data_IF_257346126922
#
_entry.id   IF_257346126922
#
_cell.length_a   1.000
_cell.length_b   1.000
_cell.length_c   1.000
_cell.angle_alpha   90.00
_cell.angle_beta   90.00
_cell.angle_gamma   90.00
#
_symmetry.space_group_name_H-M   'P 1'
#
loop_
_entity.id
_entity.type
_entity.pdbx_description
1 polymer ?
#
# COMPACT_ATOMS: atom_id res chain seq x y z
N UNK A 1 7.92 22.15 11.83
CA UNK A 1 7.07 21.92 11.26
C UNK A 1 7.85 20.45 9.89
N UNK A 2 7.10 19.52 10.08
CA UNK A 2 7.38 18.31 9.25
C UNK A 2 7.21 18.08 7.63
N UNK A 3 7.45 17.46 6.98
CA UNK A 3 6.87 17.11 5.87
C UNK A 3 6.01 15.72 5.99
N UNK A 4 4.64 15.61 5.73
CA UNK A 4 3.71 14.74 6.00
C UNK A 4 4.41 13.31 4.95
N UNK A 5 5.27 12.34 5.30
CA UNK A 5 5.79 11.46 4.08
C UNK A 5 5.06 9.95 4.35
N UNK A 6 4.39 9.92 5.34
CA UNK A 6 3.17 8.55 5.43
C UNK A 6 2.30 8.07 6.08
N UNK A 7 1.35 7.96 5.24
CA UNK A 7 -0.14 7.57 5.44
C UNK A 7 -0.25 6.18 6.10
N UNK A 8 -1.36 5.70 6.95
CA UNK A 8 -1.76 4.33 7.53
C UNK A 8 -2.72 4.10 8.24
N UNK A 9 -3.22 2.97 8.08
CA UNK A 9 -4.17 2.50 8.85
C UNK A 9 -3.21 1.67 10.07
N UNK A 10 -2.89 1.96 11.79
CA UNK A 10 -2.34 1.00 12.65
C UNK A 10 -2.72 -0.01 12.88
N UNK A 11 -2.07 -0.86 12.94
CA UNK A 11 -0.67 -1.64 12.91
C UNK A 11 -0.41 -1.67 11.16
N UNK A 12 0.41 -0.92 10.53
CA UNK A 12 1.25 -0.97 9.18
C UNK A 12 1.86 -1.98 8.44
N UNK A 13 2.22 -3.11 9.48
CA UNK A 13 2.07 -4.65 9.29
C UNK A 13 1.85 -5.67 10.21
N UNK A 14 1.86 -6.63 10.12
CA UNK A 14 1.27 -7.82 10.99
C UNK A 14 1.72 -8.80 10.58
N UNK A 15 1.25 -9.88 11.43
CA UNK A 15 1.54 -11.42 11.35
C UNK A 15 0.74 -12.25 10.67
N UNK A 16 1.83 -12.96 9.67
CA UNK A 16 1.18 -13.99 8.65
C UNK A 16 0.32 -14.87 8.76
N UNK A 17 0.44 -15.73 9.98
CA UNK A 17 -0.30 -16.76 10.51
C UNK A 17 -1.49 -16.42 11.48
N UNK A 18 -1.98 -15.52 11.88
CA UNK A 18 -2.95 -14.51 12.75
C UNK A 18 -3.62 -13.27 12.37
N UNK A 19 -4.93 -12.94 12.96
CA UNK A 19 -5.27 -11.95 13.04
C UNK A 19 -3.84 -10.37 13.45
N UNK A 20 -4.35 -9.40 12.73
CA UNK A 20 -3.49 -8.00 13.06
C UNK A 20 -4.10 -7.57 14.10
N UNK A 21 -5.14 -7.63 13.80
CA UNK A 21 -6.42 -6.78 14.99
C UNK A 21 -7.76 -8.18 15.62
N UNK A 22 -7.51 -8.28 16.96
CA UNK A 22 -8.60 -8.95 17.25
C UNK A 22 -10.15 -9.16 16.50
N UNK A 23 -10.99 -8.14 16.91
CA UNK A 23 -11.53 -8.27 15.81
C UNK A 23 -11.84 -8.31 14.45
N UNK A 24 -12.75 -8.79 13.33
CA UNK A 24 -12.59 -9.67 12.38
C UNK A 24 -12.59 -8.25 11.37
N UNK A 25 -13.77 -7.71 11.46
CA UNK A 25 -14.03 -6.18 10.42
C UNK A 25 -12.92 -5.23 10.87
N UNK A 26 -11.91 -5.02 11.41
CA UNK A 26 -10.86 -4.16 11.92
C UNK A 26 -9.63 -4.94 11.54
N UNK A 27 -9.65 -6.20 11.45
CA UNK A 27 -8.42 -6.53 10.67
C UNK A 27 -8.52 -6.69 8.94
N UNK A 28 -9.39 -7.24 8.69
CA UNK A 28 -9.96 -7.23 7.23
C UNK A 28 -9.44 -5.77 6.88
N UNK A 29 -10.22 -4.60 7.68
CA UNK A 29 -10.40 -3.31 6.26
C UNK A 29 -8.64 -2.77 6.77
N UNK A 30 -7.98 -3.24 7.78
CA UNK A 30 -6.42 -2.64 8.02
C UNK A 30 -5.34 -3.73 7.08
N UNK A 31 -5.63 -4.64 7.36
CA UNK A 31 -5.30 -5.60 5.75
C UNK A 31 -5.59 -4.73 4.06
N UNK A 32 -6.89 -4.77 4.02
CA UNK A 32 -6.65 -4.32 2.66
C UNK A 32 -6.62 -3.02 2.64
N UNK A 33 -6.63 -1.99 3.57
CA UNK A 33 -5.64 -0.72 3.19
C UNK A 33 -4.59 -0.49 3.21
N UNK A 34 -3.73 -1.62 3.25
CA UNK A 34 -2.12 -1.65 2.79
C UNK A 34 -1.62 -1.26 1.56
N UNK A 35 -2.31 -1.60 0.65
CA UNK A 35 -2.51 -1.22 -1.13
C UNK A 35 -2.83 0.32 -1.08
N UNK A 36 -3.47 0.93 -0.62
CA UNK A 36 -3.97 1.96 -0.59
C UNK A 36 -3.30 3.24 -0.16
N UNK A 37 -2.94 2.60 0.88
CA UNK A 37 -2.10 3.65 2.27
C UNK A 37 -1.00 3.98 1.07
N UNK A 38 -0.14 3.45 1.06
CA UNK A 38 1.30 2.61 -0.25
C UNK A 38 0.82 3.81 -1.15
N UNK A 39 -0.28 3.44 -2.07
CA UNK A 39 -0.26 4.37 -3.10
C UNK A 39 -0.45 5.81 -2.62
N UNK A 40 -0.82 6.57 -1.52
CA UNK A 40 -1.67 7.38 -1.01
C UNK A 40 -0.63 8.54 -0.54
N UNK A 41 0.49 7.71 0.15
CA UNK A 41 1.98 8.33 0.34
C UNK A 41 3.11 8.07 -0.78
N UNK A 42 2.79 7.63 -1.87
CA UNK A 42 3.45 7.60 -3.29
C UNK A 42 3.35 8.88 -3.63
N UNK A 43 1.89 9.78 -3.43
CA UNK A 43 1.61 10.50 -3.62
C UNK A 43 2.07 11.45 -3.36
N UNK A 44 1.63 11.84 -1.67
CA UNK A 44 1.53 12.81 -1.07
C UNK A 44 3.36 13.03 -0.36
N UNK A 45 3.94 11.98 -0.18
CA UNK A 45 5.29 11.90 0.19
C UNK A 45 6.84 13.19 -0.73
N UNK A 46 6.50 13.27 -1.91
CA UNK A 46 7.28 14.18 -3.00
C UNK A 46 6.76 15.49 -2.93
N UNK A 47 5.36 15.38 -2.59
CA UNK A 47 4.58 17.20 -3.17
C UNK A 47 4.79 17.71 -1.83
N UNK A 48 5.59 16.88 -0.98
CA UNK A 48 6.16 17.75 0.20
C UNK A 48 5.25 18.50 1.58
N UNK A 49 3.78 18.07 1.20
CA UNK A 49 2.65 18.94 2.58
C UNK A 49 3.32 19.01 3.99
N UNK A 50 3.55 20.39 4.53
CA UNK A 50 3.82 20.66 5.33
C UNK A 50 2.81 19.98 6.43
N UNK A 51 3.35 19.54 7.63
CA UNK A 51 2.14 18.81 8.57
C UNK A 51 2.81 18.93 9.96
N UNK A 52 2.37 18.84 11.20
CA UNK A 52 2.92 19.10 12.55
C UNK A 52 3.82 18.06 12.32
N UNK A 53 3.13 16.67 12.05
CA UNK A 53 3.98 15.45 11.87
C UNK A 53 4.31 14.74 10.91
N UNK A 54 5.24 14.15 10.58
CA UNK A 54 5.65 13.26 9.49
C UNK A 54 4.60 12.18 9.41
N UNK A 55 3.88 11.97 9.89
CA UNK A 55 2.44 10.68 9.66
C UNK A 55 1.01 10.96 10.37
N UNK A 56 0.52 10.83 9.35
CA UNK A 56 -0.89 10.55 9.39
C UNK A 56 -1.56 8.85 9.76
N UNK A 57 -1.61 8.94 11.14
CA UNK A 57 -2.37 7.57 11.57
C UNK A 57 -3.87 7.29 11.66
N UNK A 58 -4.30 6.74 10.72
CA UNK A 58 -5.87 5.87 10.96
C UNK A 58 -5.74 4.80 12.26
N UNK A 59 -6.73 4.85 13.40
CA UNK A 59 -7.11 3.64 13.95
C UNK A 59 -8.21 3.44 13.63
N UNK A 60 -8.81 1.75 13.61
CA UNK A 60 -10.50 1.79 13.91
C UNK A 60 -10.52 1.18 15.01
N UNK A 61 -11.95 0.99 15.19
CA UNK A 61 -12.95 0.19 16.09
C UNK A 61 -13.78 -0.32 15.98
N UNK A 62 -14.11 -1.12 16.41
CA UNK A 62 -15.96 -1.30 15.71
C UNK A 62 -16.75 -1.16 16.60
N UNK A 63 -17.91 -0.40 15.77
CA UNK A 63 -18.55 -0.06 16.45
C UNK A 63 -20.30 -0.50 15.98
N UNK A 64 -21.30 0.47 16.13
CA UNK A 64 -22.61 0.47 15.68
C UNK A 64 -22.68 1.42 14.45
N UNK A 65 -22.32 2.10 13.44
CA UNK A 65 -22.15 3.01 13.23
C UNK A 65 -20.93 3.12 12.44
N UNK A 66 -20.99 3.81 10.57
CA UNK A 66 -19.75 3.84 10.25
C UNK A 66 -19.10 5.54 10.15
N UNK A 67 -18.17 5.74 11.25
CA UNK A 67 -17.88 7.67 11.52
C UNK A 67 -16.72 7.46 11.73
N UNK A 68 -16.21 8.55 11.29
CA UNK A 68 -14.87 9.11 11.09
C UNK A 68 -14.04 10.12 12.08
N UNK A 69 -13.84 9.74 13.42
CA UNK A 69 -13.46 11.31 14.00
C UNK A 69 -11.43 11.74 13.62
N UNK A 70 -11.60 13.09 13.37
CA UNK A 70 -9.99 13.27 13.04
C UNK A 70 -9.76 14.08 14.39
N UNK A 71 -8.74 13.78 15.02
CA UNK A 71 -8.21 14.49 16.01
C UNK A 71 -6.93 15.51 15.40
N UNK A 72 -7.44 17.48 15.58
CA UNK A 72 -7.13 18.22 15.61
C UNK A 72 -5.90 18.98 16.59
N UNK A 73 -5.89 17.91 17.54
CA UNK A 73 -5.73 18.89 18.78
C UNK A 73 -4.63 18.07 20.12
N UNK A 74 -4.66 16.49 19.96
CA UNK A 74 -3.72 15.94 20.39
C UNK A 74 -2.11 16.08 19.38
N UNK A 75 -1.27 16.44 20.78
CA UNK A 75 -0.25 16.09 20.93
C UNK A 75 1.14 14.88 20.35
N UNK A 76 -0.10 13.61 19.98
CA UNK A 76 0.79 12.55 19.72
C UNK A 76 1.82 12.76 18.68
N UNK A 77 3.12 11.66 18.72
CA UNK A 77 4.00 12.21 17.81
C UNK A 77 3.81 12.12 16.26
N UNK A 78 2.55 12.03 15.51
CA UNK A 78 2.12 12.02 14.17
C UNK A 78 0.45 12.51 14.22
N UNK A 79 -0.24 13.27 13.00
CA UNK A 79 -1.26 13.38 13.27
C UNK A 79 -2.72 12.28 13.22
N UNK A 80 -3.38 12.26 13.50
CA UNK A 80 -4.21 11.31 13.89
C UNK A 80 -5.84 11.29 13.29
N UNK A 81 -6.75 9.66 13.12
CA UNK A 81 -7.76 9.89 13.09
C UNK A 81 -8.48 8.61 13.39
N UNK A 82 -9.81 8.12 13.95
CA UNK A 82 -10.56 7.20 14.38
C UNK A 82 -11.30 6.76 13.62
N UNK A 83 -11.71 5.53 12.62
CA UNK A 83 -12.77 5.02 11.90
C UNK A 83 -13.11 4.19 12.92
N UNK A 84 -14.84 4.43 13.22
CA UNK A 84 -15.40 3.64 13.13
C UNK A 84 -16.08 2.54 12.60
N UNK A 85 -16.10 1.52 13.15
CA UNK A 85 -16.58 0.54 11.70
C UNK A 85 -17.98 -0.10 12.10
N UNK A 86 -18.76 -0.56 11.47
CA UNK A 86 -20.02 -0.82 11.31
C UNK A 86 -19.73 -2.56 11.59
N UNK A 87 -20.35 -3.64 11.90
CA UNK A 87 -20.41 -4.99 11.84
C UNK A 87 -20.75 -5.17 9.96
N UNK A 88 -20.06 -5.84 9.39
CA UNK A 88 -20.25 -7.17 8.40
C UNK A 88 -19.14 -6.17 7.62
N UNK A 89 -17.76 -5.71 7.45
CA UNK A 89 -16.74 -5.31 6.95
C UNK A 89 -15.90 -6.33 6.65
N UNK A 90 -15.65 -7.18 6.88
CA UNK A 90 -15.05 -8.53 6.73
C UNK A 90 -15.67 -9.07 5.43
N UNK A 91 -17.29 -9.17 5.61
CA UNK A 91 -17.72 -10.02 4.38
C UNK A 91 -17.70 -9.19 3.48
N UNK A 92 -17.27 -8.11 3.44
CA UNK A 92 -17.44 -7.35 2.23
C UNK A 92 -16.18 -7.55 0.87
N UNK A 93 -16.54 -7.42 -0.31
CA UNK A 93 -15.40 -8.28 -1.13
C UNK A 93 -14.33 -7.48 -0.86
N UNK A 94 -13.25 -7.82 -1.09
CA UNK A 94 -11.68 -7.25 -0.81
C UNK A 94 -11.82 -5.52 -1.63
N UNK A 95 -12.02 -5.86 -2.89
CA UNK A 95 -11.91 -4.37 -3.72
C UNK A 95 -12.92 -3.34 -3.20
N UNK A 96 -13.68 -3.49 -2.42
CA UNK A 96 -15.24 -2.59 -1.58
C UNK A 96 -14.30 -2.45 -0.14
N UNK A 97 -13.93 -3.16 0.03
CA UNK A 97 -12.88 -2.94 1.66
C UNK A 97 -11.62 -2.06 1.23
N UNK A 98 -10.99 -1.84 0.20
CA UNK A 98 -9.49 -0.98 -0.35
C UNK A 98 -10.63 0.62 -0.74
N UNK A 99 -11.63 0.17 -1.46
CA UNK A 99 -12.37 1.64 -1.78
C UNK A 99 -12.61 2.07 -0.39
N UNK A 100 -13.41 1.51 0.57
CA UNK A 100 -13.81 2.07 1.99
C UNK A 100 -12.91 3.02 2.50
N UNK A 101 -11.42 1.94 2.78
CA UNK A 101 -10.33 2.53 2.92
C UNK A 101 -9.85 4.09 2.34
N UNK A 102 -9.84 4.08 1.24
CA UNK A 102 -9.78 4.68 0.57
C UNK A 102 -10.62 6.70 1.02
N UNK A 103 -11.40 6.10 0.76
CA UNK A 103 -12.80 7.09 1.54
C UNK A 103 -12.15 7.63 2.82
N UNK A 104 -11.97 6.76 3.49
CA UNK A 104 -11.67 6.65 5.20
C UNK A 104 -10.39 7.80 5.12
N UNK A 105 -9.29 7.34 4.51
CA UNK A 105 -7.89 8.02 4.10
C UNK A 105 -8.18 9.64 3.36
N UNK A 106 -9.16 9.55 2.38
CA UNK A 106 -8.87 10.84 1.98
C UNK A 106 -9.96 11.96 2.75
N UNK A 107 -10.67 11.30 3.58
CA UNK A 107 -11.69 12.02 4.48
C UNK A 107 -11.06 12.68 5.52
N UNK A 108 -10.06 11.59 6.09
CA UNK A 108 -9.35 12.31 7.17
C UNK A 108 -8.08 13.50 7.23
N UNK A 109 -7.58 12.87 5.99
CA UNK A 109 -6.55 14.21 4.95
C UNK A 109 -6.88 15.03 4.64
N UNK A 110 -8.39 15.17 3.72
CA UNK A 110 -9.14 16.69 4.04
C UNK A 110 -9.14 17.47 4.91
N UNK A 111 -9.93 16.95 6.04
CA UNK A 111 -10.51 17.16 7.48
C UNK A 111 -9.16 17.70 7.65
N UNK A 112 -8.30 17.41 7.70
CA UNK A 112 -6.78 18.17 8.42
C UNK A 112 -6.38 19.16 7.60
N UNK A 113 -6.43 19.06 6.44
CA UNK A 113 -6.24 19.98 5.30
C UNK A 113 -6.74 21.69 5.94
N UNK A 114 -8.37 21.35 5.95
CA UNK A 114 -9.18 22.71 6.44
C UNK A 114 -8.91 23.18 7.77
N UNK A 115 -8.15 22.13 8.57
CA UNK A 115 -7.91 22.78 10.15
C UNK A 115 -5.86 23.11 9.78
N UNK A 116 -5.08 22.41 8.92
CA UNK A 116 -3.76 23.08 8.61
C UNK A 116 -3.57 23.61 7.81
N UNK A 117 -4.50 23.97 6.63
CA UNK A 117 -4.28 24.39 5.59
C UNK A 117 -3.52 23.92 4.43
N UNK A 118 -3.00 22.39 4.83
CA UNK A 118 -2.60 21.33 3.69
C UNK A 118 -3.61 22.03 1.97
N UNK A 119 -2.61 21.67 1.33
CA UNK A 119 -3.36 21.78 -0.12
C UNK A 119 -4.04 20.46 -0.39
N UNK A 120 -5.39 20.99 -0.94
CA UNK A 120 -6.33 19.77 -0.72
C UNK A 120 -6.13 19.60 -2.16
N UNK A 121 -5.48 20.34 -3.38
CA UNK A 121 -5.26 19.56 -4.57
C UNK A 121 -4.51 18.82 -4.71
N UNK A 122 -3.54 18.47 -3.70
CA UNK A 122 -2.39 17.52 -3.53
C UNK A 122 -3.26 16.06 -3.08
N UNK A 123 -4.24 16.44 -2.23
CA UNK A 123 -5.24 15.62 -1.89
C UNK A 123 -5.97 14.49 -2.56
N UNK A 124 -6.77 15.24 -2.90
CA UNK A 124 -7.54 14.96 -4.59
C UNK A 124 -6.56 14.16 -5.25
N UNK A 125 -5.03 14.96 -5.87
CA UNK A 125 -4.20 13.96 -6.98
C UNK A 125 -3.88 12.70 -6.06
N UNK A 126 -3.94 13.03 -4.92
CA UNK A 126 -2.99 11.25 -4.46
C UNK A 126 -4.45 10.58 -3.86
N UNK A 127 -5.94 10.96 -4.00
CA UNK A 127 -6.91 9.70 -3.88
C UNK A 127 -6.74 9.49 -5.39
N UNK A 128 -6.82 10.27 -6.75
CA UNK A 128 -7.09 9.57 -7.95
C UNK A 128 -6.03 8.86 -8.66
N UNK A 129 -4.74 9.31 -8.32
CA UNK A 129 -3.16 8.39 -7.88
C UNK A 129 -3.77 6.78 -7.83
N UNK A 130 -4.63 6.35 -6.29
CA UNK A 130 -5.04 5.28 -6.23
C UNK A 130 -5.91 4.67 -7.05
N UNK A 131 -6.72 5.90 -7.49
CA UNK A 131 -7.62 5.27 -8.28
C UNK A 131 -7.57 4.80 -9.59
N UNK A 132 -6.09 5.32 -10.04
CA UNK A 132 -5.51 5.02 -11.44
C UNK A 132 -5.02 3.86 -11.42
N UNK A 133 -4.17 2.99 -10.63
CA UNK A 133 -3.78 1.77 -10.32
C UNK A 133 -4.36 0.86 -9.96
N UNK A 134 -5.78 1.17 -9.83
CA UNK A 134 -6.91 -0.08 -9.14
C UNK A 134 -6.38 -0.28 -8.12
N UNK A 135 -6.00 0.80 -7.00
CA UNK A 135 -6.46 0.15 -5.03
C UNK A 135 -5.25 -0.65 -5.35
N UNK A 136 -4.34 -0.85 -6.33
CA UNK A 136 -3.67 -2.51 -6.10
C UNK A 136 -1.64 -1.52 -6.39
N UNK A 137 -1.00 -1.40 -5.03
CA UNK A 137 0.07 -1.11 -5.32
C UNK A 137 1.19 -2.08 -5.53
N UNK A 138 1.94 -1.48 -6.86
CA UNK A 138 2.95 -2.22 -7.15
C UNK A 138 4.67 -1.34 -7.08
N UNK A 139 5.31 -2.13 -6.14
CA UNK A 139 6.68 -1.41 -6.46
C UNK A 139 7.55 -2.16 -7.09
N UNK A 140 8.41 -1.62 -7.75
CA UNK A 140 9.35 -2.05 -8.83
C UNK A 140 10.82 -1.65 -8.13
N UNK A 141 11.97 -2.46 -7.62
CA UNK A 141 13.30 -1.83 -7.67
C UNK A 141 13.83 -1.73 -8.12
N UNK A 142 15.22 -1.43 -8.10
CA UNK A 142 16.24 -0.83 -9.03
C UNK A 142 16.45 -2.20 -9.70
N UNK A 143 16.84 -1.83 -11.17
CA UNK A 143 17.07 -2.69 -11.71
C UNK A 143 19.14 -3.63 -11.34
N UNK A 144 19.24 -5.04 -11.36
CA UNK A 144 20.81 -5.60 -11.10
C UNK A 144 20.98 -6.26 -12.62
N UNK A 145 22.12 -5.40 -12.97
CA UNK A 145 22.85 -5.92 -14.46
C UNK A 145 23.11 -6.90 -13.85
N UNK A 146 23.27 -8.18 -15.37
CA UNK A 146 24.42 -9.86 -14.80
C UNK A 146 25.89 -9.04 -15.21
N UNK A 147 26.40 -10.03 -14.61
CA UNK A 147 27.89 -10.15 -14.95
C UNK A 147 28.88 -9.96 -16.43
N UNK A 148 27.55 -10.41 -17.35
CA UNK A 148 28.16 -10.09 -18.82
C UNK A 148 27.26 -9.14 -19.41
N UNK A 149 26.84 -8.08 -19.04
CA UNK A 149 26.13 -7.47 -19.19
C UNK A 149 25.04 -7.39 -19.85
N UNK A 150 24.14 -8.51 -20.31
CA UNK A 150 23.36 -8.10 -21.45
C UNK A 150 21.86 -8.50 -20.66
N UNK A 151 22.03 -8.96 -19.51
CA UNK A 151 20.61 -8.82 -18.82
C UNK A 151 20.38 -7.70 -17.60
N UNK A 152 19.44 -7.39 -17.41
CA UNK A 152 18.74 -6.95 -15.85
C UNK A 152 17.60 -7.86 -15.42
N UNK A 153 17.83 -7.99 -14.17
CA UNK A 153 16.64 -8.48 -12.85
C UNK A 153 16.34 -7.05 -12.45
N UNK A 154 15.01 -7.39 -12.27
CA UNK A 154 13.92 -6.75 -11.66
C UNK A 154 12.85 -7.14 -10.69
N UNK A 155 13.49 -6.76 -9.39
CA UNK A 155 12.56 -7.60 -8.50
C UNK A 155 10.96 -6.65 -7.84
N UNK A 156 9.75 -7.23 -8.45
CA UNK A 156 8.62 -6.88 -8.49
C UNK A 156 7.69 -7.09 -6.96
N UNK A 157 7.20 -6.04 -6.39
CA UNK A 157 6.22 -6.16 -5.35
C UNK A 157 4.56 -6.25 -5.45
N UNK A 158 3.76 -6.59 -5.23
CA UNK A 158 2.90 -6.39 -5.83
C UNK A 158 1.72 -6.76 -4.08
N UNK A 159 1.24 -5.93 -3.59
CA UNK A 159 0.52 -5.84 -2.16
C UNK A 159 -1.16 -6.63 -2.53
N UNK A 160 -1.37 -7.29 -1.53
CA UNK A 160 -2.35 -7.80 -1.76
C UNK A 160 -3.56 -7.71 -0.77
N UNK A 161 -4.47 -8.27 -0.70
CA UNK A 161 -5.68 -8.23 -0.21
C UNK A 161 -5.46 -8.88 1.35
N UNK A 162 -4.84 -9.77 1.23
CA UNK A 162 -4.23 -10.01 2.91
C UNK A 162 -3.14 -9.22 3.39
N UNK A 163 -3.30 -7.87 2.80
CA UNK A 163 -2.23 -7.03 3.73
C UNK A 163 -0.58 -7.89 3.14
N UNK A 164 -0.22 -8.54 2.67
CA UNK A 164 1.30 -8.95 2.27
C UNK A 164 1.41 -8.66 0.50
N UNK A 165 3.03 -8.67 0.53
CA UNK A 165 3.41 -8.56 -1.30
C UNK A 165 3.49 -10.04 -1.55
N UNK A 166 3.31 -9.85 -2.76
CA UNK A 166 3.68 -11.26 -3.36
C UNK A 166 4.90 -10.72 -4.25
N UNK A 167 6.14 -11.37 -4.30
CA UNK A 167 7.43 -11.14 -5.06
C UNK A 167 7.37 -11.81 -6.02
N UNK A 168 7.85 -11.20 -7.22
CA UNK A 168 8.54 -11.61 -8.24
C UNK A 168 9.81 -10.72 -9.20
N UNK A 169 10.29 -12.17 -9.65
CA UNK A 169 11.85 -11.34 -10.78
C UNK A 169 11.32 -11.48 -12.08
N UNK A 170 11.55 -10.11 -12.56
CA UNK A 170 11.85 -9.84 -13.84
C UNK A 170 13.08 -10.21 -14.66
N UNK A 171 13.22 -11.07 -15.51
CA UNK A 171 14.72 -10.75 -16.09
C UNK A 171 14.44 -10.15 -17.67
N UNK A 172 14.87 -9.18 -17.90
CA UNK A 172 15.19 -8.74 -19.66
C UNK A 172 15.83 -7.83 -19.99
N UNK A 173 16.49 -8.30 -21.38
CA UNK A 173 17.44 -7.68 -22.00
C UNK A 173 17.73 -6.44 -21.86
N UNK A 174 19.34 -6.22 -22.07
CA UNK A 174 19.60 -4.90 -21.39
C UNK A 174 19.46 -3.97 -23.06
N UNK A 175 19.39 -4.76 -24.03
CA UNK A 175 19.77 -3.80 -25.26
C UNK A 175 18.35 -2.86 -25.28
N UNK A 176 17.15 -3.74 -25.37
CA UNK A 176 15.94 -3.56 -26.08
C UNK A 176 14.84 -3.33 -24.42
N UNK A 177 14.86 -3.91 -23.36
CA UNK A 177 14.03 -3.93 -22.48
C UNK A 177 13.34 -5.55 -22.58
N UNK A 178 13.11 -6.32 -23.79
CA UNK A 178 12.66 -7.31 -23.82
C UNK A 178 12.74 -8.83 -22.73
N UNK A 179 11.44 -8.58 -22.29
CA UNK A 179 11.04 -9.70 -21.08
C UNK A 179 11.66 -10.84 -21.70
N UNK A 180 12.38 -11.54 -20.72
CA UNK A 180 13.26 -12.92 -20.93
C UNK A 180 12.34 -14.31 -19.80
N UNK A 181 11.78 -13.67 -19.00
CA UNK A 181 11.89 -15.01 -18.07
C UNK A 181 11.20 -13.78 -16.59
N UNK A 182 9.71 -14.42 -16.32
CA UNK A 182 9.46 -14.08 -14.68
C UNK A 182 9.27 -14.79 -13.78
N UNK A 183 9.93 -14.49 -12.59
CA UNK A 183 9.25 -16.12 -11.79
C UNK A 183 8.24 -16.22 -11.18
N UNK A 184 7.60 -17.32 -11.03
CA UNK A 184 6.12 -17.09 -9.87
C UNK A 184 6.09 -16.55 -9.34
N UNK A 185 5.11 -16.46 -8.77
CA UNK A 185 5.16 -15.16 -7.48
C UNK A 185 4.85 -15.73 -6.27
N UNK A 186 5.90 -15.54 -5.38
CA UNK A 186 6.29 -15.98 -4.05
C UNK A 186 5.55 -15.46 -2.92
N UNK A 187 4.98 -15.94 -1.96
CA UNK A 187 4.50 -14.99 -0.75
C UNK A 187 5.66 -14.89 -0.08
N UNK A 188 5.41 -13.52 0.77
CA UNK A 188 6.21 -13.17 1.86
C UNK A 188 5.48 -12.19 2.68
N UNK A 189 6.29 -11.69 3.62
CA UNK A 189 5.63 -11.39 5.42
C UNK A 189 6.02 -9.94 4.87
N UNK A 190 5.78 -9.38 3.67
CA UNK A 190 6.58 -7.59 3.88
C UNK A 190 5.10 -7.13 3.28
N UNK A 191 5.21 -5.93 4.20
CA UNK A 191 3.50 -4.82 3.66
C UNK A 191 3.93 -3.69 3.59
N UNK A 192 5.02 -3.10 3.41
CA UNK A 192 5.75 -1.87 3.65
C UNK A 192 6.61 -1.59 1.95
N UNK A 193 6.50 -0.45 1.54
CA UNK A 193 7.39 -0.04 0.21
C UNK A 193 9.01 0.05 0.80
N UNK A 194 9.70 0.23 2.42
CA UNK A 194 10.82 0.67 2.90
C UNK A 194 11.30 -1.16 2.86
N UNK A 195 10.01 -1.58 3.11
CA UNK A 195 10.54 -3.42 3.35
C UNK A 195 10.64 -4.11 2.15
N UNK A 196 10.40 -3.57 1.08
CA UNK A 196 10.59 -3.85 -0.70
C UNK A 196 11.75 -3.71 -0.90
N UNK A 197 12.28 -2.77 -0.99
CA UNK A 197 13.62 -1.99 -0.82
C UNK A 197 14.45 -2.11 -0.36
N UNK A 198 14.44 -2.78 1.14
CA UNK A 198 15.05 -3.79 2.05
C UNK A 198 15.55 -4.78 1.41
N UNK A 199 14.68 -5.91 0.82
CA UNK A 199 14.55 -6.80 -0.14
C UNK A 199 15.11 -7.06 -1.07
N UNK A 200 14.31 -5.63 -1.96
CA UNK A 200 15.67 -5.86 -3.27
C UNK A 200 17.16 -5.92 -3.15
N UNK A 201 17.39 -4.73 -2.04
CA UNK A 201 18.91 -5.01 -2.13
C UNK A 201 19.65 -6.07 -2.12
N UNK A 202 18.83 -7.36 -1.57
CA UNK A 202 18.92 -9.07 -1.23
C UNK A 202 19.46 -9.46 -3.14
N UNK A 203 19.10 -8.87 -4.02
CA UNK A 203 19.15 -9.73 -5.50
C UNK A 203 20.56 -9.91 -5.77
N UNK A 204 20.76 -11.40 -5.82
CA UNK A 204 22.13 -11.27 -6.83
C UNK A 204 22.52 -12.21 -8.12
N UNK A 205 23.32 -12.17 -8.89
CA UNK A 205 23.58 -13.02 -9.82
C UNK A 205 24.01 -14.15 -9.89
N UNK A 206 24.09 -15.57 -10.13
CA UNK A 206 24.99 -16.53 -10.16
C UNK A 206 25.00 -16.78 -11.03
N UNK A 207 26.45 -16.48 -11.99
CA UNK A 207 26.86 -16.47 -13.48
C UNK A 207 25.59 -15.46 -14.14
N UNK A 208 25.35 -15.43 -15.48
CA UNK A 208 25.15 -14.80 -16.42
C UNK A 208 23.16 -15.07 -16.73
N UNK A 209 23.21 -16.41 -15.88
CA UNK A 209 21.61 -17.00 -16.10
C UNK A 209 20.64 -17.18 -15.03
N UNK A 210 21.40 -17.39 -13.97
CA UNK A 210 20.55 -17.54 -12.99
C UNK A 210 20.89 -15.92 -11.91
N UNK A 211 19.58 -16.08 -11.24
CA UNK A 211 19.29 -14.60 -10.61
C UNK A 211 18.86 -15.04 -9.07
N UNK A 212 19.28 -15.15 -8.08
CA UNK A 212 18.34 -15.11 -6.75
C UNK A 212 18.27 -13.69 -5.59
N UNK A 213 17.22 -14.04 -4.23
CA UNK A 213 17.08 -13.13 -3.40
C UNK A 213 17.01 -13.90 -2.30
N UNK A 214 16.99 -13.46 -1.06
CA UNK A 214 16.35 -13.70 0.20
C UNK A 214 14.58 -14.80 -0.09
N UNK A 215 14.23 -14.41 -1.04
CA UNK A 215 12.53 -14.64 -1.29
C UNK A 215 12.39 -15.41 -2.14
N UNK A 216 13.56 -15.36 -3.23
CA UNK A 216 13.19 -16.13 -4.68
C UNK A 216 14.70 -16.57 -5.81
N UNK A 217 14.51 -17.36 -6.49
CA UNK A 217 15.50 -17.98 -7.19
C UNK A 217 14.56 -18.17 -8.53
N UNK A 218 15.38 -17.83 -9.58
CA UNK A 218 14.83 -17.73 -10.92
C UNK A 218 16.16 -18.33 -11.65
N UNK A 219 16.18 -19.37 -12.93
CA UNK A 219 17.20 -19.77 -13.50
C UNK A 219 16.36 -19.61 -15.21
N UNK A 220 17.11 -18.64 -16.10
CA UNK A 220 16.89 -18.72 -17.54
C UNK A 220 16.73 -19.77 -18.22
N UNK A 221 16.92 -21.21 -17.62
CA UNK A 221 17.05 -22.68 -17.95
C UNK A 221 16.00 -23.18 -17.83
N UNK A 222 15.17 -22.81 -16.55
CA UNK A 222 13.84 -23.28 -15.88
C UNK A 222 12.76 -22.67 -15.89
N UNK A 223 12.85 -21.54 -16.32
CA UNK A 223 11.84 -20.48 -16.56
C UNK A 223 10.84 -20.84 -17.73
N UNK A 224 9.36 -20.57 -17.62
CA UNK A 224 8.43 -20.69 -19.06
C UNK A 224 8.65 -19.22 -19.49
N UNK A 225 8.43 -18.66 -20.41
CA UNK A 225 7.82 -17.66 -21.03
C UNK A 225 7.19 -16.66 -20.40
N UNK A 226 7.89 -15.26 -20.53
CA UNK A 226 7.04 -14.57 -19.63
C UNK A 226 5.24 -14.24 -20.40
N UNK A 227 4.59 -14.56 -19.14
CA UNK A 227 2.85 -14.81 -19.43
C UNK A 227 2.75 -13.04 -19.29
N UNK A 228 1.93 -12.30 -20.00
CA UNK A 228 1.27 -10.88 -20.09
C UNK A 228 0.35 -10.83 -18.55
N UNK A 229 0.61 -9.80 -17.71
CA UNK A 229 -0.25 -10.03 -16.78
C UNK A 229 -1.44 -9.65 -17.15
N UNK A 230 -2.03 -10.36 -17.09
CA UNK A 230 -3.89 -10.05 -16.87
C UNK A 230 -4.31 -8.69 -17.36
N UNK A 231 -4.95 -7.74 -18.07
CA UNK A 231 -5.40 -6.63 -17.71
C UNK A 231 -6.59 -6.93 -16.17
N UNK A 232 -6.49 -6.21 -15.30
CA UNK A 232 -7.44 -6.28 -14.25
C UNK A 232 -8.95 -5.93 -14.94
N UNK A 233 -9.94 -6.44 -15.24
CA UNK A 233 -10.77 -5.85 -15.56
C UNK A 233 -11.42 -4.79 -14.99
N UNK A 234 -11.62 -3.61 -15.69
CA UNK A 234 -12.38 -2.30 -14.78
C UNK A 234 -13.65 -2.69 -13.78
N UNK A 235 -13.28 -2.63 -12.73
CA UNK A 235 -14.23 -3.08 -11.67
C UNK A 235 -15.32 -2.21 -11.72
N UNK A 236 -16.53 -2.55 -11.79
CA UNK A 236 -18.12 -1.71 -11.14
C UNK A 236 -17.56 -0.71 -10.19
N UNK A 237 -18.35 0.13 -9.89
CA UNK A 237 -18.28 1.26 -9.14
C UNK A 237 -18.69 0.64 -7.58
N UNK A 238 -17.99 -0.33 -6.69
CA UNK A 238 -18.96 -0.44 -5.47
C UNK A 238 -19.73 -0.06 -4.64
N UNK A 239 -20.94 -0.36 -4.36
CA UNK A 239 -21.62 0.23 -3.11
C UNK A 239 -20.83 0.20 -1.84
N UNK A 240 -20.90 1.57 -1.08
CA UNK A 240 -19.91 1.81 -0.10
C UNK A 240 -20.67 2.43 0.65
N UNK A 241 -20.33 1.53 1.95
CA UNK A 241 -20.92 2.37 3.52
C UNK A 241 -20.55 3.93 3.50
N UNK A 242 -21.65 4.31 3.63
CA UNK A 242 -21.36 5.59 3.56
C UNK A 242 -21.41 6.46 4.65
N UNK A 243 -20.12 7.11 5.20
CA UNK A 243 -19.61 7.25 6.11
C UNK A 243 -21.00 8.41 6.51
N UNK A 244 -21.43 8.09 7.52
CA UNK A 244 -22.76 8.87 8.39
C UNK A 244 -22.61 9.90 9.41
N UNK A 245 -21.09 10.32 9.58
CA UNK A 245 -20.46 11.38 10.28
C UNK A 245 -19.12 11.76 10.01
N UNK A 246 -18.61 13.25 9.96
CA UNK A 246 -17.33 13.17 10.50
C UNK A 246 -17.02 14.30 11.55
N UNK A 247 -16.34 13.97 12.30
CA UNK A 247 -16.55 14.26 13.52
C UNK A 247 -15.50 15.01 14.14
N UNK A 248 -14.44 16.24 14.99
CA UNK A 248 -13.75 16.65 15.20
C UNK A 248 -13.28 16.21 16.70
N UNK A 249 -12.40 15.73 16.82
CA UNK A 249 -12.25 15.76 18.25
C UNK A 249 -11.70 16.94 18.95
N UNK A 250 -11.85 17.71 20.42
CA UNK A 250 -11.72 18.34 20.72
C UNK A 250 -11.68 18.12 22.67
N UNK A 251 -11.35 16.82 22.36
CA UNK A 251 -10.94 16.21 23.96
C UNK A 251 -9.29 17.05 24.45
N UNK A 252 -9.89 18.30 25.35
CA UNK A 252 -8.88 18.50 26.36
C UNK A 252 -9.23 18.01 27.57
N UNK A 253 -8.48 16.95 27.89
CA UNK A 253 -8.18 16.16 28.72
C UNK A 253 -7.81 17.17 29.66
#
# INVERSE_FOLDING_TARGET
MSRLTWINFWPPAGFTDRPWLEHPDEDALVRSSRSVCELYTEAVAPAGLQARHSELRLFCQHADDLLLEVDTDRGEGFECARAELPPGIAELPAPTRAALALELVHAAASRLARERGWDQTVLDAARQHALDNGLRFRWQGPPKTSPDRKLTAHPLFVLHDDGFARATIQIRRRADGHPLATSEPAPTNLSTSPAFARSARTLRWHGSRKVTSDLLTISLDDSPPPSEPAPDAPAEAPDLPTIVALRRSNRRD
#
